data_IF_888635617084
#
_entry.id   IF_888635617084
#
_cell.length_a   1.000
_cell.length_b   1.000
_cell.length_c   1.000
_cell.angle_alpha   90.00
_cell.angle_beta   90.00
_cell.angle_gamma   90.00
#
_symmetry.space_group_name_H-M   'P 1'
#
loop_
_entity.id
_entity.type
_entity.pdbx_description
1 polymer ?
#
# COMPACT_ATOMS: atom_id res chain seq x y z
N UNK A 1 -12.59 -7.18 -27.55
CA UNK A 1 -12.45 -7.20 -26.79
C UNK A 1 -11.68 -6.63 -25.36
N UNK A 2 -12.45 -5.97 -24.50
CA UNK A 2 -10.94 -5.54 -23.35
C UNK A 2 -11.40 -6.33 -22.32
N UNK A 3 -9.88 -7.39 -21.96
CA UNK A 3 -9.72 -8.65 -21.20
C UNK A 3 -9.60 -7.51 -19.78
N UNK A 4 -10.93 -7.80 -19.19
CA UNK A 4 -10.95 -7.24 -17.25
C UNK A 4 -9.88 -7.92 -16.93
N UNK A 5 -8.86 -8.18 -15.84
CA UNK A 5 -8.60 -8.48 -15.04
C UNK A 5 -9.01 -7.62 -13.85
N UNK A 6 -9.38 -8.73 -12.72
CA UNK A 6 -10.13 -8.46 -11.39
C UNK A 6 -8.83 -9.17 -10.75
N UNK A 7 -8.63 -7.52 -9.60
CA UNK A 7 -7.38 -7.90 -8.21
C UNK A 7 -8.25 -7.77 -7.54
N UNK A 8 -8.25 -8.80 -6.26
CA UNK A 8 -9.15 -8.87 -5.34
C UNK A 8 -7.62 -8.33 -4.08
N UNK A 9 -7.47 -7.65 -3.46
CA UNK A 9 -6.82 -6.93 -2.32
C UNK A 9 -7.53 -7.13 -1.44
N UNK A 10 -7.34 -8.25 -0.33
CA UNK A 10 -7.78 -8.49 0.98
C UNK A 10 -7.86 -7.38 1.88
N UNK A 11 -6.50 -6.79 1.91
CA UNK A 11 -5.92 -6.29 2.98
C UNK A 11 -4.88 -4.65 2.45
N UNK A 12 -5.96 -3.93 1.68
CA UNK A 12 -5.58 -2.74 1.29
C UNK A 12 -4.00 -1.70 1.69
N UNK A 13 -3.74 -1.92 3.46
CA UNK A 13 -3.07 -1.50 3.98
C UNK A 13 -2.63 -2.23 5.08
N UNK A 14 -1.05 -2.26 5.11
CA UNK A 14 -0.59 -3.01 6.04
C UNK A 14 0.47 -2.97 6.80
N UNK A 15 1.10 -3.66 7.80
CA UNK A 15 1.95 -3.60 8.68
C UNK A 15 3.24 -3.42 7.96
N UNK A 16 4.02 -2.92 8.35
CA UNK A 16 5.70 -3.37 8.03
C UNK A 16 6.34 -4.61 8.38
N UNK A 17 5.81 -5.39 9.05
CA UNK A 17 5.99 -6.70 9.60
C UNK A 17 4.79 -7.74 8.60
N UNK A 18 3.59 -7.17 8.21
CA UNK A 18 2.77 -7.90 7.83
C UNK A 18 3.81 -8.09 5.87
N UNK A 19 3.90 -7.26 5.45
CA UNK A 19 4.49 -6.86 4.44
C UNK A 19 6.41 -7.33 3.90
N UNK A 20 6.41 -7.56 5.01
CA UNK A 20 7.87 -7.86 4.78
C UNK A 20 7.87 -9.43 4.97
N UNK A 21 7.06 -10.18 5.75
CA UNK A 21 6.22 -11.56 6.01
C UNK A 21 5.69 -11.91 4.48
N UNK A 22 4.75 -11.22 4.01
CA UNK A 22 4.34 -11.47 2.60
C UNK A 22 5.77 -11.74 1.64
N UNK A 23 6.75 -11.14 1.51
CA UNK A 23 7.20 -10.35 0.22
C UNK A 23 8.60 -11.28 0.85
N UNK A 24 8.79 -11.77 2.14
CA UNK A 24 9.84 -13.17 2.34
C UNK A 24 11.32 -12.07 2.63
N UNK A 25 11.14 -10.53 3.36
CA UNK A 25 12.18 -9.83 3.27
C UNK A 25 12.29 -9.63 4.35
N UNK A 26 13.21 -8.74 5.25
CA UNK A 26 13.56 -8.18 7.00
C UNK A 26 12.53 -7.11 6.85
N UNK A 27 12.01 -6.66 8.16
CA UNK A 27 11.22 -5.20 8.53
C UNK A 27 12.42 -3.87 8.39
N UNK A 28 13.74 -4.91 8.14
CA UNK A 28 14.56 -3.87 8.01
C UNK A 28 14.56 -3.20 6.70
N UNK A 29 14.26 -4.03 5.89
CA UNK A 29 14.28 -3.66 4.48
C UNK A 29 13.32 -2.96 3.76
N UNK A 30 12.35 -3.46 4.40
CA UNK A 30 10.98 -2.42 3.98
C UNK A 30 11.35 -0.83 4.62
N UNK A 31 11.89 -1.21 5.82
CA UNK A 31 11.84 0.45 6.29
C UNK A 31 12.66 1.21 5.33
N UNK A 32 14.07 0.43 5.27
CA UNK A 32 14.63 1.26 3.80
C UNK A 32 13.97 1.78 2.73
N UNK A 33 13.50 0.45 1.65
CA UNK A 33 12.44 1.01 1.16
C UNK A 33 11.32 2.06 1.09
N UNK A 34 10.91 2.58 2.27
CA UNK A 34 10.03 3.50 2.68
C UNK A 34 10.56 4.82 2.69
N UNK A 35 11.84 4.49 3.29
CA UNK A 35 12.92 5.66 3.52
C UNK A 35 13.18 6.32 2.27
N UNK A 36 13.20 5.26 1.09
CA UNK A 36 13.98 5.49 0.24
C UNK A 36 12.84 5.98 -1.25
N UNK A 37 11.57 6.07 -0.73
CA UNK A 37 10.40 6.47 -1.26
C UNK A 37 9.92 5.39 -2.31
N UNK A 38 10.18 4.40 -2.52
CA UNK A 38 10.22 3.00 -3.46
C UNK A 38 9.25 2.60 -2.57
N UNK A 39 8.10 2.23 -1.42
CA UNK A 39 7.08 1.73 -1.09
C UNK A 39 6.06 3.29 -0.62
N UNK A 40 5.18 3.27 -1.60
CA UNK A 40 3.88 3.63 -1.08
C UNK A 40 3.60 3.74 0.64
N UNK A 41 3.22 4.74 1.29
CA UNK A 41 2.76 4.51 2.84
C UNK A 41 1.45 5.28 2.82
N UNK A 42 0.53 4.44 3.77
CA UNK A 42 -0.14 5.32 4.44
C UNK A 42 0.25 5.86 5.80
N UNK A 43 -0.83 6.86 5.99
CA UNK A 43 -0.19 7.52 7.29
C UNK A 43 -1.61 8.09 8.38
N UNK A 44 -2.52 7.57 9.18
CA UNK A 44 -3.34 7.57 9.31
C UNK A 44 -3.15 9.44 9.98
N UNK A 45 -4.52 10.13 10.32
CA UNK A 45 -5.24 11.37 10.70
C UNK A 45 -4.01 11.03 12.44
N UNK A 46 -3.58 12.25 12.65
CA UNK A 46 -2.52 12.63 13.35
C UNK A 46 -3.94 12.96 14.68
N UNK A 47 -3.70 13.02 15.77
CA UNK A 47 -4.81 14.39 17.05
C UNK A 47 -3.86 15.39 16.42
N UNK A 48 -4.71 16.60 17.09
CA UNK A 48 -4.34 17.73 16.98
C UNK A 48 -3.65 18.15 17.98
N UNK A 49 -1.72 17.77 17.96
CA UNK A 49 -0.96 18.01 19.66
C UNK A 49 0.11 16.20 19.29
N UNK A 50 -0.61 15.66 18.10
CA UNK A 50 0.49 14.46 18.29
C UNK A 50 1.49 14.69 16.72
N UNK A 51 3.13 14.04 17.24
CA UNK A 51 4.04 14.30 16.29
C UNK A 51 3.46 13.56 15.10
N UNK A 52 3.31 14.14 14.01
CA UNK A 52 3.14 13.34 12.53
C UNK A 52 4.27 12.33 12.30
N UNK A 53 5.37 12.99 12.36
CA UNK A 53 6.80 11.84 12.30
C UNK A 53 6.59 10.34 12.94
N UNK A 54 5.95 10.74 14.14
CA UNK A 54 6.12 9.80 15.43
C UNK A 54 4.88 8.75 15.09
N UNK A 55 3.84 8.95 14.52
CA UNK A 55 2.95 8.11 13.57
C UNK A 55 3.52 6.54 13.02
N UNK A 56 2.70 5.59 13.34
CA UNK A 56 2.91 4.80 12.81
C UNK A 56 2.45 4.89 10.97
N UNK A 57 3.54 4.24 10.17
CA UNK A 57 2.89 4.15 9.05
C UNK A 57 2.56 2.67 8.69
N UNK A 58 1.69 2.69 7.57
CA UNK A 58 1.68 1.67 7.22
C UNK A 58 2.20 1.50 5.19
N UNK A 59 2.04 0.36 4.98
CA UNK A 59 2.32 -0.24 3.25
C UNK A 59 1.36 0.48 2.69
N UNK A 60 0.77 0.98 1.62
CA UNK A 60 -0.79 1.70 0.99
C UNK A 60 -0.41 0.34 -0.19
N UNK A 61 -0.73 -0.74 -0.27
CA UNK A 61 -1.37 -1.89 -1.34
C UNK A 61 -1.76 -1.48 -2.20
N UNK A 62 -2.78 -0.54 -2.52
CA UNK A 62 -3.32 0.34 -3.41
C UNK A 62 -2.92 0.93 -4.53
N UNK A 63 -2.24 1.63 -3.69
CA UNK A 63 -1.06 3.12 -4.15
C UNK A 63 0.12 1.64 -4.97
N UNK A 64 0.61 0.77 -4.21
CA UNK A 64 1.62 -0.04 -5.01
C UNK A 64 1.10 -0.67 -6.13
N UNK A 65 -0.09 -1.17 -6.22
CA UNK A 65 -0.65 -2.09 -7.26
C UNK A 65 -0.99 -0.68 -8.43
N UNK A 66 -1.42 0.41 -8.03
CA UNK A 66 -1.72 1.23 -9.07
C UNK A 66 -0.61 1.67 -9.61
N UNK A 67 0.30 2.46 -9.08
CA UNK A 67 1.92 2.49 -9.80
C UNK A 67 2.30 1.54 -10.78
N UNK A 68 2.20 0.32 -10.01
CA UNK A 68 2.62 -1.00 -11.24
C UNK A 68 1.51 -1.28 -12.85
N UNK A 69 0.06 -1.03 -12.18
CA UNK A 69 -0.33 -1.08 -13.64
C UNK A 69 -0.20 0.27 -14.14
N UNK A 70 0.01 1.62 -13.86
CA UNK A 70 0.98 2.73 -14.64
C UNK A 70 2.30 1.94 -15.44
N UNK A 71 2.78 1.78 -14.36
CA UNK A 71 4.48 1.41 -15.41
C UNK A 71 3.92 0.06 -16.38
N UNK A 72 2.77 -0.81 -16.28
CA UNK A 72 2.60 -1.63 -16.87
C UNK A 72 1.82 -0.95 -18.17
N UNK A 73 1.15 -0.02 -18.42
CA UNK A 73 -0.08 0.73 -19.44
C UNK A 73 -1.39 0.11 -19.38
N UNK A 74 -1.74 -0.13 -18.00
CA UNK A 74 -2.88 -1.04 -17.33
C UNK A 74 -4.01 0.08 -16.79
N UNK A 75 -5.04 0.16 -17.56
CA UNK A 75 -6.13 0.90 -16.95
C UNK A 75 -6.96 0.40 -15.48
N UNK A 76 -6.59 1.17 -14.71
CA UNK A 76 -7.33 0.53 -13.48
C UNK A 76 -8.67 1.33 -12.70
N UNK A 77 -9.53 0.23 -12.72
CA UNK A 77 -10.65 0.59 -12.19
C UNK A 77 -10.74 -0.04 -10.88
N UNK A 78 -10.64 1.01 -10.08
CA UNK A 78 -10.67 0.61 -7.93
C UNK A 78 -12.84 0.62 -8.07
N UNK A 79 -12.94 -0.70 -7.70
CA UNK A 79 -14.48 -0.53 -7.31
C UNK A 79 -14.13 -1.04 -5.88
N UNK A 80 -15.10 -0.53 -4.88
CA UNK A 80 -15.21 -0.97 -3.39
C UNK A 80 -16.76 -1.43 -3.25
N UNK A 81 -16.88 -2.68 -3.12
CA UNK A 81 -18.32 -3.02 -2.78
C UNK A 81 -18.51 -2.74 -0.73
N UNK A 82 -18.95 -1.04 -0.58
CA UNK A 82 -19.02 -1.02 0.35
C UNK A 82 -20.64 -2.26 0.71
N UNK A 83 -20.41 -3.08 1.27
CA UNK A 83 -21.16 -4.14 2.39
C UNK A 83 -21.96 -3.90 2.83
N UNK A 84 -23.07 -3.34 2.97
CA UNK A 84 -24.28 -2.96 4.22
C UNK A 84 -23.43 -3.61 5.06
#
# INVERSE_FOLDING_TARGET
>A
MHDKLILSIPTPILTYQEYARLQGITVKDVVNAVFAGRLPVYTPPCSPGENPARVKKYINMIALYAEAAKAANIDMTLTSNQGN
#
